data_IF_389782140974
#
_entry.id   IF_389782140974
#
_cell.length_a   1.000
_cell.length_b   1.000
_cell.length_c   1.000
_cell.angle_alpha   90.00
_cell.angle_beta   90.00
_cell.angle_gamma   90.00
#
_symmetry.space_group_name_H-M   'P 1'
#
loop_
_entity.id
_entity.type
_entity.pdbx_description
1 polymer ?
#
# COMPACT_ATOMS: atom_id res chain seq x y z
N UNK A 1 -50.86 15.26 13.10
CA UNK A 1 -49.99 13.60 12.25
C UNK A 1 -48.89 13.43 13.14
N UNK A 2 -48.76 11.98 13.90
CA UNK A 2 -47.53 11.75 14.18
C UNK A 2 -46.21 11.98 14.01
N UNK A 3 -45.37 12.97 13.82
CA UNK A 3 -44.46 12.92 13.22
C UNK A 3 -43.10 12.15 13.43
N UNK A 4 -43.31 10.63 12.22
CA UNK A 4 -42.74 9.60 12.44
C UNK A 4 -41.13 9.89 11.50
N UNK A 5 -40.79 9.22 12.68
CA UNK A 5 -39.18 9.82 12.46
C UNK A 5 -38.24 9.23 11.00
N UNK A 6 -37.79 9.72 10.15
CA UNK A 6 -37.24 9.58 8.73
C UNK A 6 -35.95 9.27 8.50
N UNK A 7 -35.07 8.46 8.14
CA UNK A 7 -33.74 8.02 7.97
C UNK A 7 -33.52 7.51 7.26
N UNK A 8 -32.19 7.69 6.56
CA UNK A 8 -31.54 7.22 4.82
C UNK A 8 -30.59 6.05 5.90
N UNK A 9 -30.46 4.80 5.53
CA UNK A 9 -29.71 3.98 6.26
C UNK A 9 -28.46 3.74 4.99
N UNK A 10 -27.74 2.89 5.33
CA UNK A 10 -26.47 2.77 4.52
C UNK A 10 -26.85 1.47 3.73
N UNK A 11 -25.80 0.84 2.72
CA UNK A 11 -26.42 -0.21 2.09
C UNK A 11 -26.07 -1.30 3.12
N UNK A 12 -24.75 -1.53 3.70
CA UNK A 12 -24.41 -2.53 4.46
C UNK A 12 -25.00 -2.65 5.90
N UNK A 13 -26.08 -1.57 6.41
CA UNK A 13 -27.24 -1.73 7.55
C UNK A 13 -28.16 -2.88 6.99
N UNK A 14 -28.41 -2.32 5.33
CA UNK A 14 -29.77 -2.78 5.13
C UNK A 14 -29.26 -4.09 4.84
N UNK A 15 -28.52 -4.42 4.35
CA UNK A 15 -28.12 -5.81 3.72
C UNK A 15 -28.06 -6.90 5.44
N UNK A 16 -27.56 -6.50 6.70
CA UNK A 16 -27.55 -7.35 7.68
C UNK A 16 -28.63 -7.26 8.60
N UNK A 17 -29.44 -6.36 8.44
CA UNK A 17 -30.53 -5.98 9.23
C UNK A 17 -31.52 -6.00 8.49
N UNK A 18 -32.15 -6.45 7.48
CA UNK A 18 -33.11 -7.37 6.28
C UNK A 18 -32.93 -8.07 5.50
N UNK A 19 -32.12 -9.08 5.76
CA UNK A 19 -31.43 -9.87 4.78
C UNK A 19 -32.83 -10.64 3.83
N UNK A 20 -32.87 -10.32 3.00
CA UNK A 20 -33.94 -10.93 1.65
C UNK A 20 -35.17 -10.65 2.03
N UNK A 21 -35.29 -8.54 2.58
CA UNK A 21 -36.42 -8.04 2.85
C UNK A 21 -36.09 -6.78 2.01
N UNK A 22 -36.82 -5.97 1.30
CA UNK A 22 -36.81 -4.77 1.08
C UNK A 22 -36.81 -3.96 2.17
N UNK A 23 -36.15 -3.07 2.48
CA UNK A 23 -36.36 -2.20 3.52
C UNK A 23 -36.82 -0.86 3.73
N UNK A 24 -36.99 -0.48 2.43
CA UNK A 24 -38.00 1.01 2.73
C UNK A 24 -38.89 0.91 3.32
N UNK A 25 -39.49 1.68 3.81
CA UNK A 25 -40.91 1.74 4.70
C UNK A 25 -41.09 1.15 6.03
N UNK A 26 -40.18 0.13 6.14
CA UNK A 26 -39.72 -0.10 7.76
C UNK A 26 -39.20 0.43 8.62
N UNK A 27 -39.40 0.00 9.90
CA UNK A 27 -39.48 0.63 11.08
C UNK A 27 -38.21 0.12 12.25
N UNK A 28 -37.31 1.17 12.26
CA UNK A 28 -36.31 1.13 13.15
C UNK A 28 -36.12 1.61 14.71
N UNK A 29 -35.54 0.96 15.82
CA UNK A 29 -35.28 2.15 16.93
C UNK A 29 -33.94 2.33 17.14
N UNK A 30 -33.79 3.47 16.32
CA UNK A 30 -32.20 4.11 15.88
C UNK A 30 -31.97 4.95 16.95
N UNK A 31 -32.66 4.55 18.02
CA UNK A 31 -32.13 5.92 19.31
C UNK A 31 -32.72 4.90 20.66
N UNK A 32 -32.83 3.37 20.58
CA UNK A 32 -33.34 2.66 21.41
C UNK A 32 -34.71 2.42 21.70
N UNK A 33 -35.37 1.14 22.65
CA UNK A 33 -36.58 0.92 22.32
C UNK A 33 -37.53 1.75 23.06
N UNK A 34 -36.89 2.66 23.85
CA UNK A 34 -37.95 3.22 24.68
C UNK A 34 -37.91 4.54 23.72
N UNK A 35 -37.56 5.28 22.71
CA UNK A 35 -38.11 6.12 21.93
C UNK A 35 -39.14 5.90 20.52
N UNK A 36 -39.90 6.78 19.38
CA UNK A 36 -40.55 6.55 18.53
C UNK A 36 -39.63 5.74 17.55
N UNK A 37 -40.42 4.44 16.57
CA UNK A 37 -39.30 4.27 16.03
C UNK A 37 -39.31 4.77 14.29
N UNK A 38 -38.04 5.18 13.81
CA UNK A 38 -37.75 5.82 12.65
C UNK A 38 -38.20 4.94 11.66
N UNK A 39 -38.73 5.48 10.85
CA UNK A 39 -39.12 4.93 8.82
C UNK A 39 -38.05 4.92 8.61
N UNK A 40 -37.97 3.96 7.63
CA UNK A 40 -36.15 3.84 6.59
C UNK A 40 -37.33 4.20 5.28
N UNK A 41 -36.52 5.77 4.83
CA UNK A 41 -36.87 6.59 3.76
C UNK A 41 -36.04 6.01 2.89
N UNK A 42 -35.10 5.70 2.76
CA UNK A 42 -34.14 5.72 1.88
C UNK A 42 -32.40 5.01 2.30
N UNK A 43 -32.19 4.11 1.08
CA UNK A 43 -30.65 3.98 0.97
C UNK A 43 -29.72 4.35 0.56
N UNK A 44 -28.52 5.05 1.27
CA UNK A 44 -27.31 5.37 0.37
C UNK A 44 -26.04 4.41 0.58
N UNK A 45 -25.16 4.81 -0.31
CA UNK A 45 -24.34 4.40 -0.62
C UNK A 45 -23.30 4.27 0.62
N UNK A 46 -22.45 3.24 1.11
CA UNK A 46 -21.89 3.10 2.37
C UNK A 46 -20.62 3.90 2.40
N UNK A 47 -20.76 5.13 3.31
CA UNK A 47 -19.46 5.89 3.67
C UNK A 47 -18.71 5.05 4.26
N UNK A 48 -17.27 5.51 3.85
CA UNK A 48 -16.37 5.42 5.49
C UNK A 48 -15.62 6.72 6.06
N UNK A 49 -17.07 6.83 7.34
CA UNK A 49 -16.58 7.81 8.08
C UNK A 49 -15.87 8.20 9.00
N UNK A 50 -15.35 6.91 10.06
CA UNK A 50 -14.14 6.88 10.88
C UNK A 50 -12.95 6.18 10.07
N UNK A 51 -12.49 5.47 9.41
CA UNK A 51 -11.16 4.86 9.14
C UNK A 51 -11.43 4.10 7.65
N UNK A 52 -11.02 5.03 6.30
CA UNK A 52 -10.87 4.78 5.08
C UNK A 52 -10.01 3.35 5.36
N UNK A 53 -9.45 2.76 5.92
CA UNK A 53 -9.10 1.49 5.56
C UNK A 53 -9.74 0.17 6.46
N UNK A 54 -10.84 0.69 7.22
CA UNK A 54 -12.08 -0.32 7.93
C UNK A 54 -12.81 -0.62 6.61
N UNK A 55 -13.92 -2.07 6.68
CA UNK A 55 -14.66 -2.21 6.50
C UNK A 55 -16.03 -1.38 6.92
N UNK A 56 -16.70 -0.89 5.79
CA UNK A 56 -17.50 0.36 6.18
C UNK A 56 -18.62 -0.52 7.17
N UNK A 57 -18.77 0.47 8.32
CA UNK A 57 -19.89 0.07 9.44
C UNK A 57 -21.22 0.46 8.95
N UNK A 58 -22.30 -0.45 9.82
CA UNK A 58 -23.42 0.09 9.26
C UNK A 58 -23.86 1.36 10.23
N UNK A 59 -24.40 2.51 9.22
CA UNK A 59 -24.54 3.70 9.23
C UNK A 59 -26.22 3.80 9.29
N UNK A 60 -26.45 5.00 10.11
CA UNK A 60 -28.03 5.06 10.04
C UNK A 60 -27.77 7.09 10.10
N UNK A 61 -28.51 7.67 9.35
CA UNK A 61 -28.67 9.17 8.90
C UNK A 61 -29.95 9.62 9.66
N UNK A 62 -29.57 10.31 10.65
CA UNK A 62 -31.17 10.97 11.49
C UNK A 62 -31.11 12.42 10.67
N UNK A 63 -32.16 12.55 11.26
CA UNK A 63 -32.39 14.46 10.82
C UNK A 63 -31.92 15.22 12.12
N UNK A 64 -31.33 16.14 11.97
CA UNK A 64 -30.75 17.08 13.41
C UNK A 64 -32.15 17.37 14.21
N UNK A 65 -33.44 17.70 13.37
CA UNK A 65 -34.25 18.14 13.89
C UNK A 65 -35.30 17.08 14.79
N UNK A 66 -35.23 15.55 14.36
CA UNK A 66 -36.01 14.83 14.93
C UNK A 66 -34.85 13.96 16.26
N UNK A 67 -33.67 14.21 16.16
CA UNK A 67 -32.58 13.57 16.77
C UNK A 67 -32.59 14.12 18.15
N UNK A 68 -32.58 15.58 17.87
CA UNK A 68 -32.89 16.47 19.45
C UNK A 68 -31.49 16.43 19.97
N UNK A 69 -30.51 15.89 19.36
CA UNK A 69 -28.85 15.55 19.31
C UNK A 69 -28.13 16.66 18.87
N UNK A 70 -27.21 17.01 19.94
CA UNK A 70 -26.58 18.01 19.96
C UNK A 70 -25.20 17.62 19.06
N UNK A 71 -25.17 18.09 17.88
CA UNK A 71 -24.10 17.78 16.91
C UNK A 71 -22.79 18.54 17.62
N UNK A 72 -21.49 17.89 17.33
CA UNK A 72 -20.45 18.66 17.71
C UNK A 72 -19.86 19.45 16.38
N UNK A 73 -20.15 18.98 15.83
CA UNK A 73 -19.39 18.69 14.22
C UNK A 73 -20.35 20.06 13.21
N UNK A 74 -19.80 20.68 12.86
CA UNK A 74 -20.74 21.42 11.62
C UNK A 74 -20.00 21.33 10.28
N UNK A 75 -20.56 20.50 8.84
CA UNK A 75 -19.89 20.14 7.86
C UNK A 75 -20.10 21.61 6.87
N UNK A 76 -19.34 22.58 6.07
CA UNK A 76 -19.94 23.51 5.33
C UNK A 76 -19.17 23.27 4.28
N UNK A 77 -20.11 23.45 3.16
CA UNK A 77 -19.93 23.43 1.79
C UNK A 77 -19.37 24.58 1.22
N UNK A 78 -18.20 25.18 0.46
CA UNK A 78 -18.73 26.16 -0.17
C UNK A 78 -17.72 26.39 -1.81
N UNK A 79 -17.91 26.52 -2.38
CA UNK A 79 -17.00 27.13 -3.84
C UNK A 79 -15.97 27.77 -3.82
N UNK A 80 -15.44 28.52 -2.71
CA UNK A 80 -14.27 29.35 -2.72
C UNK A 80 -13.37 28.60 -1.56
N UNK A 81 -12.02 29.15 -1.93
CA UNK A 81 -11.37 28.43 -0.60
C UNK A 81 -11.60 28.46 0.56
N UNK A 82 -11.88 27.01 1.39
CA UNK A 82 -12.24 27.18 2.41
C UNK A 82 -11.50 27.09 3.79
N UNK A 83 -10.47 28.03 3.75
CA UNK A 83 -9.39 28.32 4.62
C UNK A 83 -9.65 29.39 4.68
N UNK A 84 -9.97 30.41 3.76
CA UNK A 84 -10.70 31.89 3.95
C UNK A 84 -12.03 32.08 4.71
N UNK A 85 -12.80 30.87 5.18
CA UNK A 85 -13.95 31.24 5.44
C UNK A 85 -13.86 30.86 6.56
N UNK A 86 -13.01 30.59 7.45
CA UNK A 86 -12.67 30.36 9.13
C UNK A 86 -12.89 31.29 10.34
N UNK A 87 -12.79 32.73 9.40
CA UNK A 87 -13.21 33.85 10.30
C UNK A 87 -14.54 34.19 10.42
N UNK A 88 -15.20 34.36 8.97
CA UNK A 88 -16.20 34.42 8.67
C UNK A 88 -17.15 33.35 9.10
N UNK A 89 -17.37 32.19 9.32
CA UNK A 89 -17.90 31.59 9.94
C UNK A 89 -18.03 31.52 11.59
N UNK A 90 -16.77 31.98 12.03
CA UNK A 90 -16.30 31.64 13.30
C UNK A 90 -16.97 33.32 13.80
N UNK A 91 -16.83 34.44 13.20
CA UNK A 91 -18.10 35.55 13.45
C UNK A 91 -19.65 35.08 13.83
N UNK A 92 -19.99 34.37 12.14
CA UNK A 92 -21.17 33.85 12.25
C UNK A 92 -21.76 33.24 13.46
N UNK A 93 -20.96 32.33 13.63
CA UNK A 93 -21.32 31.62 14.77
C UNK A 93 -21.55 32.41 15.94
N UNK A 94 -20.65 33.38 16.49
CA UNK A 94 -20.42 33.91 18.28
C UNK A 94 -21.30 34.98 17.85
N UNK A 95 -22.23 35.17 16.80
CA UNK A 95 -23.51 35.77 16.32
C UNK A 95 -24.58 35.58 16.56
N UNK A 96 -24.93 34.11 17.06
CA UNK A 96 -26.21 33.26 17.13
C UNK A 96 -25.47 32.91 18.65
N UNK A 97 -24.22 32.51 18.84
CA UNK A 97 -24.02 32.15 20.50
C UNK A 97 -22.67 32.74 21.05
N UNK A 98 -22.58 33.87 21.86
CA UNK A 98 -21.66 34.22 22.33
C UNK A 98 -20.35 33.01 23.14
N UNK A 99 -20.71 31.70 23.02
CA UNK A 99 -20.30 30.65 23.99
C UNK A 99 -19.71 30.01 22.84
N UNK A 100 -20.15 29.97 22.28
CA UNK A 100 -19.87 28.93 21.15
C UNK A 100 -18.33 28.74 20.60
N UNK A 101 -17.32 28.26 21.25
CA UNK A 101 -16.04 27.70 20.49
C UNK A 101 -15.84 27.18 19.11
N UNK A 102 -15.36 27.53 18.08
CA UNK A 102 -14.78 27.09 17.21
C UNK A 102 -13.56 26.41 17.10
N UNK A 103 -13.28 24.79 18.09
CA UNK A 103 -11.91 24.36 18.21
C UNK A 103 -11.17 23.88 17.23
N UNK A 104 -11.73 23.65 16.36
CA UNK A 104 -11.21 22.70 15.10
C UNK A 104 -11.97 22.96 13.79
N UNK A 105 -11.59 24.46 13.58
CA UNK A 105 -11.31 23.94 11.83
C UNK A 105 -10.65 23.43 11.11
N UNK A 106 -11.19 22.34 10.33
CA UNK A 106 -10.23 21.66 9.64
C UNK A 106 -10.46 21.49 8.22
N UNK A 107 -10.17 21.46 7.11
CA UNK A 107 -10.50 21.11 6.10
C UNK A 107 -10.69 19.68 5.73
N UNK A 108 -11.56 19.37 4.78
CA UNK A 108 -11.54 18.15 4.39
C UNK A 108 -10.51 17.08 3.81
N UNK A 109 -9.57 18.36 2.73
CA UNK A 109 -8.22 17.77 2.42
C UNK A 109 -7.49 17.91 3.37
N UNK A 110 -7.40 18.69 4.60
CA UNK A 110 -6.64 18.46 5.52
C UNK A 110 -6.77 17.28 6.17
N UNK A 111 -8.19 16.86 6.55
CA UNK A 111 -8.45 15.81 7.16
C UNK A 111 -7.87 14.31 6.74
N UNK A 112 -7.92 14.05 5.46
CA UNK A 112 -7.72 13.37 4.24
C UNK A 112 -6.12 13.10 3.94
N UNK A 113 -5.41 14.52 4.24
CA UNK A 113 -4.50 14.72 4.46
C UNK A 113 -3.27 13.72 5.46
N UNK A 114 -3.67 14.34 6.71
CA UNK A 114 -3.64 13.53 7.84
C UNK A 114 -3.80 12.27 8.07
N UNK A 115 -4.38 11.28 7.44
CA UNK A 115 -5.05 10.23 7.66
C UNK A 115 -4.13 9.52 6.41
N UNK A 116 -3.91 10.10 5.77
CA UNK A 116 -2.40 9.93 4.50
C UNK A 116 -0.92 9.98 4.97
N UNK A 117 -0.80 11.10 5.78
CA UNK A 117 0.77 11.30 6.19
C UNK A 117 1.32 10.26 7.13
N UNK A 118 0.61 9.86 7.66
CA UNK A 118 1.30 8.56 8.14
C UNK A 118 1.35 7.05 7.53
N UNK A 119 1.11 6.91 6.63
CA UNK A 119 1.08 6.23 5.41
C UNK A 119 1.80 6.54 4.27
N UNK A 120 2.14 7.73 4.26
CA UNK A 120 3.13 8.61 3.46
C UNK A 120 4.53 7.89 4.27
N UNK A 121 4.84 8.39 4.96
CA UNK A 121 6.02 8.01 5.99
C UNK A 121 6.49 6.19 6.42
N UNK A 122 5.63 6.19 6.37
CA UNK A 122 5.51 4.41 6.81
C UNK A 122 5.98 3.62 5.30
N UNK A 123 5.38 3.85 4.12
CA UNK A 123 6.00 4.09 2.62
C UNK A 123 7.50 4.34 2.21
N UNK A 124 7.76 5.65 2.41
CA UNK A 124 9.24 6.47 2.60
C UNK A 124 10.30 5.67 3.42
N UNK A 125 9.29 5.01 4.35
CA UNK A 125 10.53 4.33 5.25
C UNK A 125 10.98 2.95 4.82
N UNK A 126 9.89 2.32 3.95
CA UNK A 126 10.15 0.92 3.86
C UNK A 126 10.69 1.26 2.30
N UNK A 127 10.68 2.14 1.41
CA UNK A 127 11.43 2.18 0.37
C UNK A 127 12.54 2.73 0.43
N UNK A 128 12.83 3.43 1.46
CA UNK A 128 14.56 3.55 1.76
C UNK A 128 15.37 2.00 2.21
N UNK A 129 14.49 1.17 3.41
CA UNK A 129 14.79 -0.04 3.66
C UNK A 129 15.09 -0.96 2.17
N UNK A 130 14.36 -0.63 1.24
CA UNK A 130 14.36 -1.79 -0.36
C UNK A 130 15.38 -0.85 -0.69
N UNK A 131 16.07 0.01 -1.23
CA UNK A 131 17.06 0.94 -1.36
C UNK A 131 17.78 -0.12 -0.80
N UNK A 132 18.25 0.02 0.52
CA UNK A 132 19.62 -0.38 1.04
C UNK A 132 19.57 -2.08 1.04
N UNK A 133 18.44 -2.16 1.44
CA UNK A 133 18.77 -3.74 0.55
C UNK A 133 18.74 -4.73 -0.68
N UNK A 134 18.29 -3.58 -1.57
CA UNK A 134 19.01 -3.60 -3.21
C UNK A 134 20.37 -3.66 -3.13
N UNK A 135 20.73 -2.37 -2.76
CA UNK A 135 22.48 -2.32 -2.48
C UNK A 135 23.03 -3.85 -1.86
N UNK A 136 22.81 -3.97 -0.96
CA UNK A 136 23.42 -4.99 -0.31
C UNK A 136 23.33 -6.60 -1.12
N UNK A 137 22.31 -6.18 -1.85
CA UNK A 137 22.11 -7.56 -2.41
C UNK A 137 22.94 -7.40 -3.75
N UNK A 138 23.14 -6.45 -4.52
CA UNK A 138 23.93 -6.40 -5.76
C UNK A 138 25.65 -6.67 -5.13
N UNK A 139 25.56 -6.16 -3.78
CA UNK A 139 26.95 -6.42 -3.36
C UNK A 139 27.24 -7.82 -3.01
N UNK A 140 26.27 -8.66 -2.56
CA UNK A 140 26.45 -9.78 -2.31
C UNK A 140 26.87 -10.96 -3.21
N UNK A 141 25.72 -10.15 -4.60
CA UNK A 141 25.67 -10.99 -5.69
C UNK A 141 27.64 -10.77 -6.40
N UNK A 142 27.47 -9.67 -6.26
CA UNK A 142 29.22 -9.51 -7.08
C UNK A 142 29.87 -10.41 -6.02
N UNK A 143 29.93 -10.08 -5.21
CA UNK A 143 30.80 -11.01 -3.94
C UNK A 143 31.34 -12.27 -4.38
N UNK A 144 29.82 -13.23 -4.66
CA UNK A 144 29.69 -14.71 -4.28
C UNK A 144 30.11 -14.80 -5.82
N UNK A 145 30.17 -14.15 -7.15
CA UNK A 145 30.21 -14.46 -8.23
C UNK A 145 31.36 -14.06 -8.85
N UNK A 146 32.17 -12.77 -8.02
CA UNK A 146 33.69 -12.63 -8.40
C UNK A 146 34.86 -13.96 -7.65
N UNK A 147 34.01 -14.43 -6.64
CA UNK A 147 34.98 -15.62 -5.81
C UNK A 147 34.32 -16.59 -6.38
N UNK A 148 33.53 -17.22 -7.08
CA UNK A 148 33.49 -18.44 -8.45
C UNK A 148 33.78 -18.47 -9.44
N UNK A 149 34.07 -16.74 -10.32
CA UNK A 149 35.14 -16.71 -11.31
C UNK A 149 36.53 -16.83 -10.75
N UNK A 150 37.05 -16.44 -9.59
CA UNK A 150 38.31 -17.06 -8.63
C UNK A 150 38.87 -18.10 -8.58
N UNK A 151 37.46 -19.08 -8.03
CA UNK A 151 37.58 -20.36 -7.96
C UNK A 151 38.09 -20.82 -8.95
N UNK A 152 37.45 -20.71 -9.88
CA UNK A 152 37.27 -21.48 -11.63
C UNK A 152 38.81 -21.44 -12.28
N UNK A 153 39.20 -20.06 -11.82
CA UNK A 153 40.35 -19.62 -12.89
C UNK A 153 40.88 -20.27 -13.32
N UNK A 154 41.44 -21.30 -13.15
CA UNK A 154 42.46 -22.55 -13.43
C UNK A 154 41.77 -23.45 -14.49
N UNK A 155 40.64 -23.29 -14.56
CA UNK A 155 39.46 -24.50 -15.21
C UNK A 155 38.92 -23.84 -16.32
N UNK A 156 39.10 -22.42 -16.38
CA UNK A 156 38.77 -21.53 -17.34
C UNK A 156 40.25 -21.17 -18.19
N UNK A 157 41.32 -21.34 -17.68
CA UNK A 157 42.62 -21.23 -18.45
C UNK A 157 42.75 -22.35 -19.03
N UNK A 158 42.85 -23.32 -18.89
CA UNK A 158 42.87 -24.61 -19.13
C UNK A 158 42.01 -24.80 -20.62
N UNK A 159 40.67 -24.24 -20.26
CA UNK A 159 39.72 -24.16 -21.23
C UNK A 159 40.31 -23.26 -22.29
N UNK A 160 40.29 -21.91 -22.26
CA UNK A 160 40.37 -20.93 -23.38
C UNK A 160 42.63 -21.27 -23.93
N UNK A 161 43.15 -22.36 -23.02
CA UNK A 161 44.19 -22.31 -23.71
C UNK A 161 44.01 -23.57 -25.12
N UNK A 162 43.15 -24.08 -24.69
CA UNK A 162 42.28 -25.64 -25.81
C UNK A 162 41.98 -25.27 -27.22
N UNK A 163 41.49 -23.73 -26.79
CA UNK A 163 40.90 -22.38 -27.78
C UNK A 163 39.49 -22.11 -27.71
N UNK A 164 39.07 -22.89 -26.55
CA UNK A 164 37.66 -22.22 -26.20
C UNK A 164 37.15 -20.74 -26.33
N UNK A 165 36.41 -20.55 -26.91
CA UNK A 165 35.50 -19.36 -27.52
C UNK A 165 35.30 -18.38 -26.16
N UNK A 166 35.58 -17.20 -26.28
CA UNK A 166 34.95 -16.24 -24.68
C UNK A 166 33.48 -16.40 -24.39
N UNK A 167 32.72 -16.69 -25.75
CA UNK A 167 31.52 -16.53 -25.27
C UNK A 167 30.58 -17.73 -24.71
N UNK A 168 31.78 -18.66 -24.78
CA UNK A 168 31.48 -20.08 -23.64
C UNK A 168 31.58 -19.79 -22.29
N UNK A 169 32.60 -19.12 -21.78
CA UNK A 169 32.74 -18.34 -20.57
C UNK A 169 31.89 -17.50 -20.02
N UNK A 170 31.55 -16.66 -20.86
CA UNK A 170 30.16 -15.83 -20.54
C UNK A 170 28.80 -16.80 -20.69
N UNK A 171 28.69 -17.55 -21.20
CA UNK A 171 27.27 -18.42 -21.08
C UNK A 171 27.28 -19.01 -19.75
N UNK A 172 28.36 -19.94 -19.35
CA UNK A 172 28.47 -20.59 -18.03
C UNK A 172 28.67 -19.13 -16.91
N UNK A 173 28.83 -18.24 -16.71
CA UNK A 173 28.69 -17.17 -15.83
C UNK A 173 27.75 -16.85 -15.50
N UNK A 174 26.74 -15.96 -17.01
CA UNK A 174 25.53 -15.75 -16.56
C UNK A 174 23.91 -16.81 -16.61
N UNK A 175 24.44 -18.27 -17.20
CA UNK A 175 23.64 -19.59 -16.65
C UNK A 175 23.83 -19.57 -14.67
N UNK A 176 24.89 -19.70 -14.42
CA UNK A 176 24.92 -19.95 -12.99
C UNK A 176 24.47 -18.48 -12.01
N UNK A 177 24.43 -17.35 -12.49
CA UNK A 177 23.73 -16.35 -12.34
C UNK A 177 22.39 -16.20 -12.59
N UNK A 178 21.82 -16.86 -13.53
CA UNK A 178 20.52 -17.09 -13.95
C UNK A 178 19.31 -18.29 -13.12
N UNK A 179 20.52 -18.88 -12.80
CA UNK A 179 19.88 -20.31 -11.48
C UNK A 179 19.53 -19.51 -9.99
N UNK A 180 20.39 -18.63 -9.74
CA UNK A 180 20.93 -18.37 -8.56
C UNK A 180 19.43 -17.09 -8.28
N UNK A 181 19.11 -16.80 -9.69
CA UNK A 181 18.05 -15.26 -9.60
C UNK A 181 16.35 -16.07 -9.58
N UNK A 182 16.70 -17.29 -10.54
CA UNK A 182 15.46 -18.33 -10.36
C UNK A 182 15.14 -18.35 -9.01
N UNK A 183 16.29 -19.20 -8.34
CA UNK A 183 15.88 -19.69 -6.89
C UNK A 183 15.85 -18.49 -6.00
N UNK A 184 16.20 -17.23 -5.79
CA UNK A 184 16.09 -16.04 -5.55
C UNK A 184 14.45 -15.78 -5.37
N UNK A 185 14.17 -15.88 -6.98
CA UNK A 185 12.72 -15.16 -7.28
C UNK A 185 11.72 -16.11 -6.31
N UNK A 186 11.82 -17.52 -6.38
CA UNK A 186 10.86 -18.61 -6.21
C UNK A 186 10.76 -18.59 -4.69
N UNK A 187 11.78 -18.45 -3.80
CA UNK A 187 12.01 -18.12 -2.30
C UNK A 187 11.37 -16.29 -2.25
N UNK A 188 11.63 -15.74 -2.73
CA UNK A 188 10.98 -14.16 -2.70
C UNK A 188 9.08 -14.57 -1.92
N UNK A 189 8.76 -15.41 -3.81
CA UNK A 189 7.72 -15.10 -3.61
C UNK A 189 6.92 -16.07 -2.43
N UNK A 190 7.64 -17.10 -1.87
CA UNK A 190 7.52 -18.11 -0.89
C UNK A 190 7.13 -16.96 0.55
N UNK A 191 8.67 -16.12 1.00
CA UNK A 191 8.67 -15.49 2.15
C UNK A 191 7.53 -14.60 1.76
N UNK A 192 6.86 -14.15 1.07
CA UNK A 192 6.29 -12.94 0.76
C UNK A 192 4.85 -13.62 1.29
N UNK A 193 4.04 -14.86 0.81
CA UNK A 193 3.17 -15.47 0.97
C UNK A 193 3.14 -15.65 2.74
N UNK A 194 3.99 -15.96 3.15
CA UNK A 194 4.58 -15.84 4.67
C UNK A 194 4.22 -14.62 5.27
N UNK A 195 4.48 -13.97 4.86
CA UNK A 195 4.09 -12.22 5.23
C UNK A 195 2.99 -11.96 5.11
N UNK A 196 2.44 -12.28 4.22
CA UNK A 196 1.02 -12.40 3.77
C UNK A 196 0.09 -12.59 4.93
N UNK A 197 0.23 -13.79 5.59
CA UNK A 197 -0.37 -14.32 7.31
C UNK A 197 0.20 -13.57 8.27
N UNK A 198 0.99 -12.65 8.56
CA UNK A 198 1.68 -11.44 9.40
C UNK A 198 0.86 -10.14 8.94
N UNK A 199 0.69 -9.70 7.71
CA UNK A 199 0.01 -8.55 7.62
C UNK A 199 -1.17 -8.49 7.26
N UNK A 200 -2.29 -7.84 8.48
CA UNK A 200 -3.54 -8.16 7.98
C UNK A 200 -3.78 -6.79 6.86
N UNK A 201 -4.97 -7.12 6.16
CA UNK A 201 -5.24 -6.49 4.96
C UNK A 201 -4.78 -5.49 3.72
N UNK A 202 -3.60 -6.22 3.61
CA UNK A 202 -3.01 -6.42 2.22
C UNK A 202 -3.28 -7.52 1.25
N UNK A 203 -4.00 -7.75 0.32
CA UNK A 203 -3.93 -8.59 -0.56
C UNK A 203 -2.72 -8.89 -1.59
N UNK A 204 -2.06 -10.00 -0.78
CA UNK A 204 -0.65 -10.42 -1.44
C UNK A 204 -0.89 -10.38 -2.71
N UNK A 205 -2.05 -10.58 -3.47
CA UNK A 205 -1.83 -11.14 -4.84
C UNK A 205 -2.13 -10.00 -5.74
N UNK A 206 -1.49 -8.43 -5.82
CA UNK A 206 -1.39 -7.70 -6.47
C UNK A 206 -0.23 -7.95 -7.45
N UNK A 207 -0.93 -8.72 -8.39
CA UNK A 207 0.25 -9.65 -9.43
C UNK A 207 1.27 -8.50 -10.28
N UNK A 208 0.87 -7.79 -10.71
CA UNK A 208 1.66 -6.12 -11.66
C UNK A 208 2.39 -5.70 -10.37
N UNK A 209 2.38 -5.45 -8.85
CA UNK A 209 3.09 -5.43 -7.96
C UNK A 209 4.74 -6.65 -7.74
N UNK A 210 4.19 -7.55 -7.52
CA UNK A 210 4.97 -8.77 -7.78
C UNK A 210 5.72 -8.92 -8.57
N UNK A 211 5.37 -8.65 -9.79
CA UNK A 211 5.79 -8.65 -11.88
C UNK A 211 6.96 -7.74 -11.32
N UNK A 212 6.35 -6.43 -11.33
CA UNK A 212 7.46 -5.24 -11.29
C UNK A 212 8.44 -5.35 -10.24
N UNK A 213 8.05 -5.56 -9.08
CA UNK A 213 9.40 -6.20 -8.28
C UNK A 213 10.31 -7.28 -8.90
N UNK A 214 9.61 -8.31 -9.12
CA UNK A 214 10.43 -9.59 -9.76
C UNK A 214 11.36 -9.26 -11.04
N UNK A 215 10.79 -8.12 -11.66
CA UNK A 215 11.58 -7.34 -13.10
C UNK A 215 12.38 -6.55 -12.74
N UNK A 216 12.33 -6.11 -11.53
CA UNK A 216 13.47 -4.96 -11.30
C UNK A 216 14.67 -5.57 -10.38
N UNK A 217 14.28 -7.24 -9.64
CA UNK A 217 15.62 -7.61 -9.46
C UNK A 217 16.06 -8.49 -10.41
N UNK A 218 15.16 -8.90 -11.11
CA UNK A 218 16.14 -9.72 -12.53
C UNK A 218 17.12 -8.52 -12.90
N UNK A 219 16.54 -7.11 -13.78
CA UNK A 219 17.44 -5.80 -13.64
C UNK A 219 19.32 -5.97 -13.14
N UNK A 220 18.41 -5.78 -12.18
CA UNK A 220 19.80 -5.63 -11.13
C UNK A 220 20.38 -6.58 -10.93
N UNK A 221 20.17 -7.91 -10.60
CA UNK A 221 20.48 -9.29 -11.19
C UNK A 221 21.56 -9.16 -12.37
N UNK A 222 21.48 -8.83 -13.65
CA UNK A 222 21.43 -8.95 -14.87
C UNK A 222 22.65 -7.83 -14.73
N UNK A 223 22.25 -7.07 -14.43
CA UNK A 223 23.62 -5.56 -14.32
C UNK A 223 25.22 -5.85 -13.21
N UNK A 224 24.39 -6.68 -12.05
CA UNK A 224 25.53 -6.90 -11.20
C UNK A 224 26.05 -8.22 -11.67
N UNK A 225 25.89 -9.03 -12.77
CA UNK A 225 26.68 -9.76 -13.21
C UNK A 225 27.25 -9.40 -14.33
N UNK A 226 26.99 -8.22 -15.08
CA UNK A 226 27.72 -7.72 -16.56
C UNK A 226 28.96 -7.51 -16.12
N UNK A 227 29.49 -6.63 -14.92
CA UNK A 227 30.51 -6.56 -14.18
C UNK A 227 31.70 -7.36 -14.15
N UNK A 228 31.10 -8.41 -13.52
CA UNK A 228 32.42 -10.13 -13.37
C UNK A 228 32.32 -10.59 -14.69
N UNK A 229 31.20 -10.97 -15.36
CA UNK A 229 31.64 -11.32 -16.75
C UNK A 229 32.23 -10.56 -17.61
N UNK A 230 32.27 -9.48 -17.74
CA UNK A 230 33.13 -8.50 -18.50
C UNK A 230 34.63 -8.53 -18.16
N UNK A 231 34.63 -8.41 -16.94
CA UNK A 231 36.24 -8.85 -16.02
C UNK A 231 36.86 -10.16 -16.36
N UNK A 232 35.92 -11.26 -17.09
CA UNK A 232 36.34 -12.45 -16.81
C UNK A 232 36.80 -12.77 -18.41
N UNK A 233 35.95 -11.88 -19.20
CA UNK A 233 36.32 -11.62 -20.69
C UNK A 233 37.74 -11.03 -21.11
N UNK A 234 38.17 -10.10 -20.49
CA UNK A 234 39.29 -9.44 -20.47
C UNK A 234 40.93 -9.92 -19.80
N UNK A 235 40.51 -11.38 -19.13
CA UNK A 235 41.65 -11.59 -18.16
C UNK A 235 42.73 -12.50 -19.38
N UNK A 236 43.45 -11.74 -19.41
CA UNK A 236 44.58 -12.37 -20.42
C UNK A 236 45.28 -13.60 -20.25
N UNK A 237 44.95 -14.56 -20.85
CA UNK A 237 45.45 -16.24 -20.58
C UNK A 237 46.66 -16.23 -20.06
N UNK A 238 47.63 -14.86 -20.92
CA UNK A 238 49.49 -15.51 -20.48
C UNK A 238 49.69 -15.02 -19.12
N UNK A 239 48.75 -14.20 -18.14
CA UNK A 239 48.79 -13.77 -17.25
C UNK A 239 48.48 -14.97 -15.65
N UNK A 240 47.64 -15.83 -16.68
CA UNK A 240 46.87 -16.79 -15.54
C UNK A 240 48.12 -17.65 -15.55
N UNK A 241 49.17 -18.38 -16.20
CA UNK A 241 50.00 -19.01 -16.37
C UNK A 241 51.20 -18.99 -15.81
N UNK A 242 51.68 -17.91 -15.30
CA UNK A 242 52.91 -17.14 -14.86
C UNK A 242 52.90 -16.87 -13.27
N UNK A 243 51.57 -17.27 -12.52
CA UNK A 243 51.27 -17.35 -11.26
C UNK A 243 51.36 -18.48 -10.65
N UNK A 244 51.63 -19.53 -11.34
CA UNK A 244 51.83 -21.11 -10.63
C UNK A 244 52.86 -21.77 -10.74
#
# INVERSE_FOLDING_TARGET
PPTTAMAPTSWWSAERFFPDVEPLGKQIWARGRDNDPAQIVGIVQNGRTDDLTQVAEPEIYLSLWQNGAFSKHLFVRTASDPRSLGGTIQRALRGVDPTAAVENLVTLDEIRGDSLATRRFATQLLVGFAVVASLLTLGGIYGVLSLSVVSRRRELAIRTAVGAEGRALQGLIVGEGARLIGLGVVGGLVGARILESLLFEVPATDVPTLAAASLLFACLALVACWIPARRAARVDPLSALREG
#
